data_IF_753714853059
#
_entry.id   IF_753714853059
#
_cell.length_a   1.000
_cell.length_b   1.000
_cell.length_c   1.000
_cell.angle_alpha   90.00
_cell.angle_beta   90.00
_cell.angle_gamma   90.00
#
_symmetry.space_group_name_H-M   'P 1'
#
loop_
_entity.id
_entity.type
_entity.pdbx_description
1 polymer ?
#
# COMPACT_ATOMS: atom_id res chain seq x y z
N UNK A 1 -3.63 -10.37 -4.38
CA UNK A 1 -4.10 -9.80 -5.16
C UNK A 1 -5.23 -9.90 -5.54
N UNK A 2 -5.67 -11.34 -6.06
CA UNK A 2 -7.03 -11.39 -6.75
C UNK A 2 -8.51 -11.61 -5.80
N UNK A 3 -7.86 -12.51 -4.14
CA UNK A 3 -8.56 -12.12 -3.41
C UNK A 3 -9.07 -11.23 -2.80
N UNK A 4 -8.22 -10.36 -2.64
CA UNK A 4 -8.09 -8.60 -2.25
C UNK A 4 -9.15 -8.47 -3.27
N UNK A 5 -9.29 -8.27 -4.71
CA UNK A 5 -10.12 -7.57 -5.87
C UNK A 5 -11.35 -8.25 -5.73
N UNK A 6 -11.26 -9.51 -5.39
CA UNK A 6 -12.97 -9.67 -4.93
C UNK A 6 -13.36 -9.29 -4.10
N UNK A 7 -12.83 -9.34 -2.87
CA UNK A 7 -13.47 -8.77 -1.44
C UNK A 7 -13.48 -7.12 -1.50
N UNK A 8 -12.87 -6.41 -2.07
CA UNK A 8 -13.05 -5.23 -2.40
C UNK A 8 -14.83 -4.47 -3.24
N UNK A 9 -15.00 -5.68 -4.10
CA UNK A 9 -16.04 -5.74 -5.19
C UNK A 9 -17.48 -6.14 -4.13
N UNK A 10 -16.98 -7.39 -3.02
CA UNK A 10 -18.01 -8.07 -2.50
C UNK A 10 -17.27 -8.09 -1.19
N UNK A 11 -17.26 -7.55 -0.65
CA UNK A 11 -16.61 -7.81 1.37
C UNK A 11 -17.26 -9.14 1.72
N UNK A 12 -18.79 -9.97 1.63
CA UNK A 12 -19.51 -10.78 1.93
C UNK A 12 -18.92 -12.20 0.93
N UNK A 13 -18.06 -12.32 0.35
CA UNK A 13 -17.42 -13.16 -1.26
C UNK A 13 -17.19 -14.22 -0.25
N UNK A 14 -17.50 -15.31 0.03
CA UNK A 14 -17.30 -16.55 0.33
C UNK A 14 -16.13 -17.42 -0.96
N UNK A 15 -15.01 -17.26 -1.20
CA UNK A 15 -14.53 -18.00 -2.27
C UNK A 15 -13.23 -18.55 -1.28
N UNK A 16 -12.59 -19.63 -2.63
CA UNK A 16 -11.38 -19.93 -2.47
C UNK A 16 -10.74 -19.48 -4.60
N UNK A 17 -9.51 -18.76 -3.95
CA UNK A 17 -8.87 -18.33 -4.88
C UNK A 17 -7.51 -19.61 -4.88
N UNK A 18 -7.62 -20.14 -6.09
CA UNK A 18 -6.08 -21.03 -5.75
C UNK A 18 -5.07 -20.22 -6.83
N UNK A 19 -3.99 -20.29 -6.16
CA UNK A 19 -3.14 -19.13 -6.54
C UNK A 19 -3.63 -17.95 -6.70
N UNK A 20 -2.59 -17.36 -7.70
CA UNK A 20 -3.12 -15.36 -8.10
C UNK A 20 -3.33 -15.16 -9.60
N UNK A 21 -4.97 -16.10 -9.73
CA UNK A 21 -5.28 -16.40 -11.01
C UNK A 21 -7.26 -16.18 -10.85
N UNK A 22 -7.60 -15.18 -11.61
CA UNK A 22 -9.06 -15.16 -11.86
C UNK A 22 -9.46 -16.24 -12.33
N UNK A 23 -9.10 -17.12 -13.23
CA UNK A 23 -9.39 -18.08 -13.95
C UNK A 23 -9.51 -19.21 -13.07
N UNK A 24 -9.17 -19.35 -11.74
CA UNK A 24 -9.30 -20.57 -10.21
C UNK A 24 -9.79 -20.46 -9.62
N UNK A 25 -10.85 -19.84 -9.83
CA UNK A 25 -11.79 -19.26 -8.41
C UNK A 25 -13.04 -20.27 -8.02
N UNK A 26 -13.21 -20.85 -6.57
CA UNK A 26 -14.32 -21.46 -6.22
C UNK A 26 -15.14 -20.66 -5.43
N UNK A 27 -16.33 -20.56 -5.66
CA UNK A 27 -17.44 -19.66 -5.34
C UNK A 27 -18.48 -20.23 -4.34
N UNK A 28 -18.88 -20.69 -2.65
CA UNK A 28 -19.78 -20.65 -1.83
C UNK A 28 -20.43 -20.08 -1.55
N UNK A 29 -21.35 -21.03 -0.71
CA UNK A 29 -22.66 -20.53 0.06
C UNK A 29 -23.10 -19.37 -0.65
N UNK A 30 -23.49 -19.60 -1.86
CA UNK A 30 -24.56 -19.00 -3.13
C UNK A 30 -23.53 -17.55 -3.34
N UNK A 31 -22.55 -17.02 -3.27
CA UNK A 31 -21.92 -16.62 -3.32
C UNK A 31 -22.07 -16.16 -5.14
N UNK A 32 -22.51 -14.75 -5.68
CA UNK A 32 -22.42 -14.58 -7.21
C UNK A 32 -20.96 -14.52 -7.80
N UNK A 33 -20.80 -15.50 -8.37
CA UNK A 33 -19.79 -15.24 -9.30
C UNK A 33 -19.36 -13.69 -9.99
N UNK A 34 -18.74 -13.19 -9.37
CA UNK A 34 -18.12 -11.72 -10.59
C UNK A 34 -17.01 -11.93 -11.25
N UNK A 35 -17.38 -11.55 -12.62
CA UNK A 35 -16.87 -11.70 -13.87
C UNK A 35 -14.99 -11.37 -13.80
N UNK A 36 -14.68 -11.93 -14.19
CA UNK A 36 -12.84 -12.08 -14.59
C UNK A 36 -12.46 -11.16 -14.86
N UNK A 37 -12.96 -10.29 -15.77
CA UNK A 37 -12.99 -8.47 -16.31
C UNK A 37 -13.17 -7.42 -15.05
N UNK A 38 -14.47 -7.79 -14.34
CA UNK A 38 -14.14 -7.42 -12.80
C UNK A 38 -13.26 -7.19 -12.22
N UNK A 39 -12.78 -8.19 -11.82
CA UNK A 39 -11.82 -8.87 -10.59
C UNK A 39 -10.71 -8.24 -11.42
N UNK A 40 -9.86 -8.40 -12.55
CA UNK A 40 -8.31 -8.23 -12.97
C UNK A 40 -8.44 -6.48 -12.95
N UNK A 41 -9.98 -6.07 -13.41
CA UNK A 41 -10.08 -4.04 -13.27
C UNK A 41 -9.44 -3.72 -11.92
N UNK A 42 -10.54 -4.64 -10.90
CA UNK A 42 -10.28 -3.85 -9.89
C UNK A 42 -8.86 -4.49 -9.25
N UNK A 43 -8.05 -5.58 -9.27
CA UNK A 43 -6.98 -5.77 -9.50
C UNK A 43 -6.06 -4.32 -9.80
N UNK A 44 -5.97 -4.14 -10.91
CA UNK A 44 -5.07 -3.46 -12.36
C UNK A 44 -5.48 -1.99 -11.39
N UNK A 45 -6.58 -1.55 -10.34
CA UNK A 45 -6.97 -0.45 -10.04
C UNK A 45 -6.20 -0.24 -8.62
N UNK A 46 -5.91 -1.57 -7.89
CA UNK A 46 -5.19 -1.53 -6.18
C UNK A 46 -3.89 -1.64 -6.74
N UNK A 47 -3.47 -2.05 -7.79
CA UNK A 47 -2.24 -2.10 -7.90
C UNK A 47 -1.74 -0.63 -8.14
N UNK A 48 -2.34 -0.08 -8.83
CA UNK A 48 -1.76 1.12 -9.72
C UNK A 48 -1.78 2.26 -8.25
N UNK A 49 -2.69 2.03 -7.34
CA UNK A 49 -2.89 2.83 -5.77
C UNK A 49 -1.53 2.31 -4.94
N UNK A 50 -1.68 1.04 -4.70
CA UNK A 50 -0.04 0.73 -4.41
C UNK A 50 1.05 1.33 -5.18
N UNK A 51 1.28 1.47 -6.00
CA UNK A 51 2.32 1.61 -6.77
C UNK A 51 2.60 3.47 -6.84
N UNK A 52 1.52 4.28 -7.05
CA UNK A 52 1.36 5.75 -6.65
C UNK A 52 1.83 5.75 -5.15
N UNK A 53 1.67 5.06 -4.26
CA UNK A 53 2.15 5.47 -2.69
C UNK A 53 3.75 4.66 -3.02
N UNK A 54 4.55 4.20 -3.94
CA UNK A 54 5.83 3.83 -3.76
C UNK A 54 6.52 4.81 -3.05
N UNK A 55 6.43 5.67 -3.28
CA UNK A 55 7.49 6.98 -2.71
C UNK A 55 7.10 7.28 -1.58
N UNK A 56 6.22 7.02 -0.66
CA UNK A 56 5.56 7.44 0.46
C UNK A 56 6.28 6.29 1.18
N UNK A 57 5.85 5.16 0.74
CA UNK A 57 6.66 4.05 1.59
C UNK A 57 8.03 4.40 1.87
N UNK A 58 8.84 4.31 0.83
CA UNK A 58 10.43 5.06 0.30
C UNK A 58 10.80 5.47 1.20
N UNK A 59 10.27 7.16 1.56
CA UNK A 59 10.28 8.25 2.53
C UNK A 59 10.35 7.80 3.77
N UNK A 60 9.28 6.48 4.20
CA UNK A 60 8.85 6.22 5.50
C UNK A 60 9.68 5.10 5.88
N UNK A 61 10.66 4.30 5.33
CA UNK A 61 11.66 3.50 5.38
C UNK A 61 13.19 4.18 5.68
N UNK A 62 13.20 5.43 5.04
CA UNK A 62 14.27 6.12 5.11
C UNK A 62 14.31 7.69 6.42
N UNK A 63 13.17 7.75 6.14
CA UNK A 63 12.74 9.15 7.72
C UNK A 63 13.68 8.86 9.00
N UNK A 64 14.01 9.62 9.53
CA UNK A 64 14.75 9.56 11.10
C UNK A 64 13.87 9.20 11.57
N UNK A 65 13.76 8.68 12.83
CA UNK A 65 13.29 7.74 13.83
C UNK A 65 12.93 8.91 14.40
N UNK A 66 11.74 8.02 15.48
CA UNK A 66 11.53 9.43 17.04
C UNK A 66 12.36 9.65 17.40
N UNK A 67 13.09 8.18 17.73
CA UNK A 67 14.19 9.34 19.24
C UNK A 67 15.05 10.09 18.45
N UNK A 68 15.37 10.37 17.21
CA UNK A 68 16.26 11.25 16.57
C UNK A 68 15.65 12.36 16.53
N UNK A 69 14.17 12.53 16.23
CA UNK A 69 13.22 13.30 16.58
C UNK A 69 12.96 14.50 17.93
N UNK A 70 12.53 12.85 18.90
CA UNK A 70 12.91 13.83 20.58
C UNK A 70 14.61 14.02 20.98
N UNK A 71 15.60 13.72 20.60
CA UNK A 71 16.77 14.16 21.00
C UNK A 71 16.92 15.41 20.37
N UNK A 72 16.48 16.30 19.15
CA UNK A 72 16.53 16.97 18.60
C UNK A 72 15.47 18.19 18.57
N UNK A 73 14.07 17.88 19.80
CA UNK A 73 13.23 18.72 19.91
C UNK A 73 13.73 18.79 21.65
N UNK A 74 14.31 17.93 22.35
CA UNK A 74 13.89 17.78 23.86
C UNK A 74 15.53 18.51 24.09
N UNK A 75 16.54 17.89 23.82
CA UNK A 75 17.94 18.24 24.40
C UNK A 75 18.76 18.91 23.70
N UNK A 76 18.51 19.33 22.23
CA UNK A 76 18.90 20.07 21.83
C UNK A 76 18.30 21.16 21.31
N UNK A 77 16.82 20.97 21.13
CA UNK A 77 15.66 22.15 21.03
C UNK A 77 15.99 22.88 19.51
N UNK A 78 16.84 21.85 18.50
CA UNK A 78 16.93 22.02 16.76
C UNK A 78 17.00 20.86 16.35
N UNK A 79 15.84 21.46 15.39
CA UNK A 79 15.29 20.02 14.58
C UNK A 79 16.14 20.62 12.71
N UNK A 80 17.41 21.31 12.91
CA UNK A 80 17.95 21.50 11.72
C UNK A 80 18.61 20.22 10.54
N UNK A 81 18.43 19.16 11.35
CA UNK A 81 19.67 18.27 11.38
C UNK A 81 18.67 16.95 10.38
N UNK A 82 17.39 17.13 11.49
CA UNK A 82 16.35 16.15 10.90
C UNK A 82 15.22 16.57 9.83
N UNK A 83 15.31 18.13 9.75
CA UNK A 83 14.62 18.89 8.70
C UNK A 83 15.46 18.36 7.03
N UNK A 84 16.91 18.32 7.03
CA UNK A 84 17.81 18.26 5.68
C UNK A 84 17.73 17.00 5.85
N UNK A 85 17.63 15.58 6.66
CA UNK A 85 17.74 13.94 6.19
C UNK A 85 16.23 13.98 5.91
N UNK A 86 15.40 14.84 5.68
CA UNK A 86 13.74 14.68 5.56
C UNK A 86 13.61 15.54 4.13
N UNK A 87 14.28 16.77 3.92
CA UNK A 87 14.46 17.38 2.70
C UNK A 87 15.78 16.29 1.85
N UNK A 88 16.50 15.64 1.79
CA UNK A 88 17.14 14.58 1.10
C UNK A 88 16.52 13.27 0.80
N UNK A 89 15.55 12.88 1.75
CA UNK A 89 14.65 11.80 1.70
C UNK A 89 13.69 12.46 0.49
N UNK A 90 12.95 13.13 0.38
CA UNK A 90 11.76 13.96 -0.29
C UNK A 90 12.69 14.32 -1.64
N UNK A 91 13.82 14.42 -1.67
CA UNK A 91 14.66 14.33 -3.11
C UNK A 91 14.78 13.25 -3.87
N UNK A 92 14.95 12.35 -2.74
CA UNK A 92 15.63 11.00 -3.42
C UNK A 92 14.53 10.11 -3.63
N UNK A 93 12.98 10.56 -3.08
CA UNK A 93 11.94 10.22 -3.56
C UNK A 93 11.03 11.55 -3.94
N UNK A 94 10.57 12.11 -4.94
CA UNK A 94 10.14 12.59 -5.77
C UNK A 94 8.58 12.41 -5.00
N UNK A 95 7.48 13.16 -5.37
CA UNK A 95 5.70 12.91 -5.07
C UNK A 95 6.09 12.72 -6.33
N UNK A 96 4.95 11.87 -7.41
CA UNK A 96 4.72 12.11 -8.33
C UNK A 96 3.81 13.10 -9.09
#
# INVERSE_FOLDING_TARGET
MILESILEINPDAKVVVYGDSADNIEWHDGTTPISKEDILAKQAELQAEYDAQEYARNRKAEYPSIDELVVALYDTEDKTVIDEKRAAVKAKYPKP
#
